data_IF_875613324268
#
_entry.id   IF_875613324268
#
_cell.length_a   1.000
_cell.length_b   1.000
_cell.length_c   1.000
_cell.angle_alpha   90.00
_cell.angle_beta   90.00
_cell.angle_gamma   90.00
#
_symmetry.space_group_name_H-M   'P 1'
#
loop_
_entity.id
_entity.type
_entity.pdbx_description
1 polymer ?
#
# COMPACT_ATOMS: atom_id res chain seq x y z
N UNK A 1 23.68 -12.99 9.12
CA UNK A 1 22.82 -13.35 8.91
C UNK A 1 21.64 -12.53 9.15
N UNK A 2 21.80 -12.06 10.79
CA UNK A 2 21.10 -10.93 11.67
C UNK A 2 20.82 -9.36 10.43
N UNK A 3 21.77 -8.52 9.86
CA UNK A 3 21.85 -7.85 9.27
C UNK A 3 21.28 -8.01 7.40
N UNK A 4 21.46 -8.89 7.06
CA UNK A 4 20.73 -9.71 5.87
C UNK A 4 19.24 -9.52 6.21
N UNK A 5 18.41 -9.74 7.10
CA UNK A 5 17.17 -10.34 7.53
C UNK A 5 16.82 -9.02 7.12
N UNK A 6 17.64 -7.93 8.40
CA UNK A 6 16.93 -6.54 8.85
C UNK A 6 16.58 -5.77 7.07
N UNK A 7 17.93 -5.68 6.40
CA UNK A 7 17.27 -5.33 4.79
C UNK A 7 16.54 -5.92 3.86
N UNK A 8 16.18 -6.81 4.08
CA UNK A 8 15.21 -7.68 3.36
C UNK A 8 14.10 -7.09 3.85
N UNK A 9 13.45 -6.78 5.42
CA UNK A 9 12.37 -6.22 6.16
C UNK A 9 12.26 -5.35 5.64
N UNK A 10 13.02 -4.32 5.62
CA UNK A 10 12.96 -3.18 5.03
C UNK A 10 12.73 -2.58 3.64
N UNK A 11 14.30 -3.74 2.78
CA UNK A 11 13.34 -3.71 1.36
C UNK A 11 11.35 -3.93 1.47
N UNK A 12 11.15 -4.86 1.84
CA UNK A 12 9.49 -5.69 1.86
C UNK A 12 8.90 -4.58 2.43
N UNK A 13 9.22 -3.78 3.37
CA UNK A 13 8.01 -3.00 3.49
C UNK A 13 8.29 -1.53 3.04
N UNK A 14 9.39 -0.59 2.14
CA UNK A 14 9.92 0.07 1.44
C UNK A 14 8.26 -0.14 0.18
N UNK A 15 8.91 -1.37 -0.28
CA UNK A 15 8.17 -1.93 -1.73
C UNK A 15 6.69 -1.84 -1.17
N UNK A 16 6.24 -2.59 0.01
CA UNK A 16 4.71 -2.37 0.37
C UNK A 16 4.03 -1.10 0.59
N UNK A 17 4.80 -0.06 1.10
CA UNK A 17 4.54 1.43 1.29
C UNK A 17 4.75 1.29 -0.46
N UNK A 18 5.48 1.70 -1.28
CA UNK A 18 5.59 2.25 -2.18
C UNK A 18 4.29 1.64 -3.57
N UNK A 19 4.02 0.46 -2.89
CA UNK A 19 2.53 -0.06 -3.70
C UNK A 19 1.22 0.76 -3.26
N UNK A 20 1.53 1.03 -1.90
CA UNK A 20 0.24 1.26 -1.24
C UNK A 20 -0.03 3.15 -1.50
N UNK A 21 1.19 4.01 -1.95
CA UNK A 21 1.12 5.41 -2.37
C UNK A 21 1.03 5.20 -3.76
N UNK A 22 0.80 4.00 -4.60
CA UNK A 22 0.27 4.11 -6.22
C UNK A 22 -0.61 4.27 -6.12
N UNK A 23 -1.93 4.86 -5.76
CA UNK A 23 -3.24 4.85 -6.33
C UNK A 23 -3.09 5.68 -7.27
N UNK A 24 -1.79 6.66 -7.29
CA UNK A 24 -1.79 7.64 -8.57
C UNK A 24 -1.07 6.77 -9.81
N UNK A 25 -0.48 5.82 -9.70
CA UNK A 25 -0.21 4.97 -10.69
C UNK A 25 -1.16 3.72 -11.63
N UNK A 26 -2.48 4.13 -10.53
CA UNK A 26 -3.34 3.35 -11.36
C UNK A 26 -4.59 4.29 -12.18
N UNK A 27 -4.17 4.23 -13.62
CA UNK A 27 -4.67 4.57 -14.47
C UNK A 27 -5.82 4.66 -15.00
N UNK A 28 -6.24 3.38 -15.12
CA UNK A 28 -7.39 2.19 -15.16
C UNK A 28 -8.85 3.09 -15.28
N UNK A 29 -8.74 4.31 -14.20
CA UNK A 29 -9.82 5.44 -14.03
C UNK A 29 -10.01 6.21 -15.38
N UNK A 30 -8.91 6.38 -16.09
CA UNK A 30 -9.29 6.88 -17.99
C UNK A 30 -9.92 6.72 -18.70
N UNK A 31 -10.07 4.74 -18.44
CA UNK A 31 -10.27 4.15 -19.79
C UNK A 31 -11.77 3.67 -18.88
N UNK A 32 -13.10 3.99 -20.31
CA UNK A 32 -14.56 3.34 -19.94
C UNK A 32 -14.31 1.63 -19.86
N UNK A 33 -14.66 0.98 -18.59
CA UNK A 33 -14.61 -0.47 -18.27
C UNK A 33 -15.33 -1.17 -19.78
N UNK A 34 -14.87 -2.22 -19.76
CA UNK A 34 -15.10 -3.20 -21.20
C UNK A 34 -16.70 -3.88 -20.19
N UNK A 35 -17.58 -3.43 -21.24
CA UNK A 35 -18.67 -4.17 -20.70
C UNK A 35 -19.78 -3.04 -20.47
N UNK A 36 -19.88 -1.53 -20.49
CA UNK A 36 -20.86 -0.42 -20.21
C UNK A 36 -20.88 -0.43 -21.92
N UNK A 37 -22.35 -0.16 -22.18
CA UNK A 37 -22.59 -0.59 -23.24
C UNK A 37 -23.09 1.17 -23.21
N UNK A 38 -22.94 1.57 -23.87
CA UNK A 38 -23.48 3.06 -23.93
C UNK A 38 -23.75 3.90 -25.08
N UNK A 39 -24.73 3.90 -25.92
CA UNK A 39 -25.06 4.54 -27.05
C UNK A 39 -24.64 5.50 -27.70
N UNK A 40 -23.95 6.65 -26.40
CA UNK A 40 -23.51 7.74 -27.02
C UNK A 40 -21.82 7.83 -26.33
N UNK A 41 -21.45 6.88 -25.98
CA UNK A 41 -20.15 7.31 -25.15
C UNK A 41 -18.88 7.34 -26.31
N UNK A 42 -19.09 7.30 -27.68
CA UNK A 42 -18.34 8.12 -28.49
C UNK A 42 -18.22 9.22 -29.01
N UNK A 43 -19.73 9.86 -28.34
CA UNK A 43 -19.38 11.52 -28.53
C UNK A 43 -18.72 12.18 -27.27
N UNK A 44 -18.26 13.38 -27.85
CA UNK A 44 -17.06 14.28 -27.12
C UNK A 44 -17.62 14.21 -26.09
N UNK A 45 -18.55 14.95 -26.17
CA UNK A 45 -19.45 15.80 -24.82
C UNK A 45 -19.45 14.71 -23.84
N UNK A 46 -19.96 13.82 -24.16
CA UNK A 46 -20.13 12.33 -23.06
C UNK A 46 -18.91 11.63 -22.95
N UNK A 47 -17.74 11.57 -23.86
CA UNK A 47 -16.55 11.29 -22.99
C UNK A 47 -15.79 12.08 -21.96
N UNK A 48 -15.91 13.40 -22.64
CA UNK A 48 -15.45 14.84 -21.44
C UNK A 48 -16.01 14.54 -19.95
N UNK A 49 -17.24 14.54 -19.77
CA UNK A 49 -18.46 13.96 -18.50
C UNK A 49 -17.67 12.85 -17.67
N UNK A 50 -17.59 11.77 -18.61
CA UNK A 50 -17.04 10.91 -17.85
C UNK A 50 -15.92 10.56 -17.64
N UNK A 51 -14.93 11.56 -18.18
CA UNK A 51 -13.78 11.62 -17.73
C UNK A 51 -13.13 12.93 -16.84
N UNK A 52 -14.40 13.71 -16.77
CA UNK A 52 -14.59 14.54 -15.56
C UNK A 52 -14.90 14.05 -14.08
N UNK A 53 -16.09 13.27 -14.14
CA UNK A 53 -16.91 12.25 -13.35
C UNK A 53 -15.09 10.98 -12.35
N UNK A 54 -14.95 10.62 -13.61
CA UNK A 54 -13.48 9.87 -13.08
C UNK A 54 -12.58 10.44 -12.80
N UNK A 55 -11.85 11.46 -12.81
CA UNK A 55 -11.29 12.45 -12.31
C UNK A 55 -11.48 13.25 -10.81
N UNK A 56 -12.90 13.57 -10.36
CA UNK A 56 -13.09 13.57 -9.23
C UNK A 56 -13.66 12.29 -8.43
N UNK A 57 -14.15 11.31 -8.94
CA UNK A 57 -13.95 9.99 -8.50
C UNK A 57 -12.57 9.59 -7.41
N UNK A 58 -11.54 10.22 -8.61
CA UNK A 58 -10.01 9.55 -8.40
C UNK A 58 -9.80 10.47 -6.90
N UNK A 59 -9.95 11.62 -7.12
CA UNK A 59 -9.38 12.55 -5.80
C UNK A 59 -10.09 12.54 -4.89
N UNK A 60 -11.57 11.64 -4.76
CA UNK A 60 -11.89 11.29 -3.65
C UNK A 60 -11.09 10.10 -2.83
N UNK A 61 -10.96 8.90 -3.83
CA UNK A 61 -9.73 8.06 -3.09
C UNK A 61 -8.89 8.52 -2.91
N UNK A 62 -8.03 8.77 -3.75
CA UNK A 62 -6.49 9.72 -3.16
C UNK A 62 -6.79 10.56 -2.15
N UNK A 63 -7.59 11.20 -1.89
CA UNK A 63 -8.01 12.08 -0.26
C UNK A 63 -8.22 11.04 1.02
N UNK A 64 -9.06 9.98 0.56
CA UNK A 64 -9.61 9.23 1.78
C UNK A 64 -7.88 8.18 1.75
N UNK A 65 -7.29 8.37 1.02
CA UNK A 65 -5.95 7.14 1.22
C UNK A 65 -4.48 7.81 1.66
N UNK A 66 -4.75 8.89 1.03
CA UNK A 66 -3.78 10.20 1.42
C UNK A 66 -4.05 10.49 3.25
N UNK A 67 -5.56 10.17 3.46
CA UNK A 67 -5.93 10.30 4.78
C UNK A 67 -5.45 9.47 6.60
N UNK A 68 -5.34 8.25 5.23
CA UNK A 68 -4.70 6.74 6.42
C UNK A 68 -3.58 6.60 5.76
N UNK A 69 -2.51 7.16 5.11
CA UNK A 69 -1.37 6.80 4.61
C UNK A 69 -0.31 6.64 6.09
N UNK A 70 -0.90 7.29 6.88
CA UNK A 70 0.11 7.15 8.35
C UNK A 70 -0.02 5.84 9.06
N UNK A 71 -1.69 4.92 8.82
CA UNK A 71 -1.20 3.75 8.98
C UNK A 71 -0.54 2.82 8.92
N UNK A 72 -0.22 3.13 7.16
CA UNK A 72 0.60 2.14 6.32
C UNK A 72 1.90 2.21 7.32
N UNK A 73 2.74 3.82 7.50
CA UNK A 73 3.73 3.61 8.30
C UNK A 73 3.78 3.30 9.37
N UNK A 74 2.92 3.49 10.29
CA UNK A 74 3.21 2.59 11.70
C UNK A 74 2.83 1.35 11.75
N UNK A 75 2.35 0.59 10.86
CA UNK A 75 2.53 -0.71 10.25
C UNK A 75 3.56 -0.79 9.72
N UNK A 76 4.62 -0.74 9.32
CA UNK A 76 5.84 -0.71 8.77
C UNK A 76 6.92 -0.58 9.32
N UNK A 77 6.82 0.32 10.52
CA UNK A 77 7.74 1.13 11.56
C UNK A 77 7.14 -0.03 12.79
N UNK A 78 6.29 -0.80 13.23
CA UNK A 78 6.39 -1.99 13.67
C UNK A 78 6.43 -2.84 12.93
N UNK A 79 6.85 -3.37 12.07
CA UNK A 79 7.32 -4.18 11.63
C UNK A 79 8.88 -4.37 11.77
N UNK A 80 9.79 -3.25 11.38
CA UNK A 80 10.63 -3.33 11.38
C UNK A 80 11.53 -3.40 12.96
N UNK A 81 10.79 -2.67 13.82
CA UNK A 81 10.72 -2.88 15.52
C UNK A 81 10.73 -4.32 15.95
N UNK A 82 9.91 -5.45 16.01
CA UNK A 82 9.31 -6.24 15.95
C UNK A 82 10.40 -7.18 15.17
N UNK A 83 11.20 -6.94 14.37
CA UNK A 83 12.43 -8.24 13.53
C UNK A 83 13.77 -7.66 14.43
N UNK A 84 13.72 -6.41 14.86
CA UNK A 84 14.87 -5.26 15.64
C UNK A 84 14.66 -6.64 17.17
N UNK A 85 13.30 -6.31 17.53
CA UNK A 85 13.32 -6.89 18.98
C UNK A 85 13.76 -8.60 18.64
N UNK A 86 13.39 -9.10 17.81
CA UNK A 86 13.09 -10.75 17.67
C UNK A 86 14.75 -10.93 17.57
N UNK A 87 15.73 -10.27 16.60
CA UNK A 87 17.07 -10.34 16.62
C UNK A 87 18.01 -10.25 17.45
N UNK A 88 17.62 -9.09 18.50
CA UNK A 88 18.44 -8.48 19.68
C UNK A 88 18.14 -8.82 21.01
N UNK A 89 16.56 -9.21 21.45
CA UNK A 89 16.08 -9.73 22.51
C UNK A 89 16.17 -10.93 22.33
N UNK A 90 17.49 -11.68 23.12
CA UNK A 90 17.80 -13.10 23.40
C UNK A 90 16.61 -13.63 24.62
N UNK A 91 16.13 -12.46 25.28
CA UNK A 91 15.81 -13.02 26.61
C UNK A 91 14.51 -13.35 27.14
N UNK A 92 13.42 -13.09 26.00
CA UNK A 92 12.60 -14.67 26.30
C UNK A 92 12.67 -16.09 26.00
N UNK A 93 13.36 -16.23 25.37
CA UNK A 93 13.57 -17.73 25.12
C UNK A 93 14.45 -18.68 26.09
N UNK A 94 15.38 -18.24 26.22
CA UNK A 94 16.57 -19.32 27.08
C UNK A 94 15.87 -19.21 28.36
N UNK A 95 14.83 -19.43 28.86
CA UNK A 95 14.63 -19.20 30.80
C UNK A 95 13.80 -20.93 30.95
N UNK A 96 13.60 -21.73 30.17
CA UNK A 96 13.39 -23.52 30.18
C UNK A 96 14.26 -24.01 29.98
N UNK A 97 15.51 -23.97 29.65
CA UNK A 97 16.62 -25.22 29.78
C UNK A 97 17.40 -25.21 31.11
N UNK A 98 16.63 -24.94 32.39
CA UNK A 98 16.96 -25.92 33.25
C UNK A 98 17.44 -26.89 33.58
N UNK A 99 18.48 -27.03 33.46
CA UNK A 99 19.62 -27.92 34.55
C UNK A 99 18.91 -28.54 35.25
N UNK A 100 19.01 -30.32 34.30
CA UNK A 100 18.66 -31.79 35.65
C UNK A 100 19.29 -32.82 34.34
#
# INVERSE_FOLDING_TARGET
>A
MRWLLIGIVLLANAAAIFLAFAPTLVTFAEVVPLGVNCASCSSPEVTATLSHAASVGRAQVIGVVSSYSWLLVAVACFNVTAVIAALFMPALTRRSSGTR
#
